data_IF_482814812103
#
_entry.id   IF_482814812103
#
_cell.length_a   1.000
_cell.length_b   1.000
_cell.length_c   1.000
_cell.angle_alpha   90.00
_cell.angle_beta   90.00
_cell.angle_gamma   90.00
#
_symmetry.space_group_name_H-M   'P 1'
#
loop_
_entity.id
_entity.type
_entity.pdbx_description
1 polymer ?
#
# COMPACT_ATOMS: atom_id res chain seq x y z
N UNK A 1 -41.22 9.14 22.44
CA UNK A 1 -41.78 9.06 21.21
C UNK A 1 -40.28 10.10 20.47
N UNK A 2 -40.47 10.75 21.15
CA UNK A 2 -39.71 12.11 20.89
C UNK A 2 -38.22 11.54 20.83
N UNK A 3 -37.57 11.22 22.20
CA UNK A 3 -36.56 10.45 22.14
C UNK A 3 -36.14 9.51 21.28
N UNK A 4 -36.78 8.61 20.61
CA UNK A 4 -36.30 7.38 19.77
C UNK A 4 -35.86 8.14 18.55
N UNK A 5 -36.59 9.58 17.97
CA UNK A 5 -36.39 9.85 16.38
C UNK A 5 -34.75 10.94 17.19
N UNK A 6 -34.32 11.25 17.79
CA UNK A 6 -33.27 11.77 18.30
C UNK A 6 -32.07 11.12 17.94
N UNK A 7 -32.28 9.55 19.00
CA UNK A 7 -31.38 8.67 18.68
C UNK A 7 -30.54 8.26 17.32
N UNK A 8 -32.04 7.73 16.41
CA UNK A 8 -31.95 7.64 15.16
C UNK A 8 -30.92 8.67 14.17
N UNK A 9 -31.18 9.38 14.54
CA UNK A 9 -30.60 11.00 13.71
C UNK A 9 -28.94 10.99 14.49
N UNK A 10 -28.73 10.90 15.42
CA UNK A 10 -27.23 10.64 15.51
C UNK A 10 -26.52 9.83 15.04
N UNK A 11 -27.01 8.23 15.34
CA UNK A 11 -26.24 7.23 14.74
C UNK A 11 -25.90 7.03 12.86
N UNK A 12 -27.03 7.91 12.33
CA UNK A 12 -26.61 7.86 11.04
C UNK A 12 -25.35 9.05 10.83
N UNK A 13 -25.58 10.37 11.66
CA UNK A 13 -24.57 11.27 11.57
C UNK A 13 -23.12 10.71 11.95
N UNK A 14 -22.94 9.41 12.87
CA UNK A 14 -21.41 8.91 12.96
C UNK A 14 -21.34 8.44 11.70
N UNK A 15 -22.47 7.54 11.32
CA UNK A 15 -22.17 6.64 10.12
C UNK A 15 -21.61 7.20 8.85
N UNK A 16 -22.01 8.36 8.62
CA UNK A 16 -21.56 9.31 7.74
C UNK A 16 -20.23 9.87 7.91
N UNK A 17 -20.25 10.05 8.57
CA UNK A 17 -18.49 10.83 9.40
C UNK A 17 -17.75 9.71 9.42
N UNK A 18 -17.70 8.80 9.70
CA UNK A 18 -16.93 7.59 9.49
C UNK A 18 -16.81 7.25 7.99
N UNK A 19 -17.40 6.87 7.17
CA UNK A 19 -17.38 6.64 5.67
C UNK A 19 -16.46 7.73 5.10
N UNK A 20 -16.67 9.01 5.42
CA UNK A 20 -16.12 10.01 4.93
C UNK A 20 -14.55 10.20 5.01
N UNK A 21 -13.65 9.28 5.73
CA UNK A 21 -12.64 9.72 6.16
C UNK A 21 -11.44 8.89 5.87
N UNK A 22 -11.98 7.46 5.30
CA UNK A 22 -10.83 6.80 4.24
C UNK A 22 -11.50 6.60 2.92
N UNK A 23 -10.33 6.12 2.36
CA UNK A 23 -10.44 6.13 1.03
C UNK A 23 -9.32 5.62 0.15
N UNK A 24 -9.53 4.84 -0.70
CA UNK A 24 -8.55 4.30 -1.10
C UNK A 24 -8.04 4.79 -2.78
N UNK A 25 -6.58 4.20 -3.27
CA UNK A 25 -6.30 4.76 -4.55
C UNK A 25 -5.70 3.50 -5.00
N UNK A 26 -5.07 3.42 -5.67
CA UNK A 26 -4.14 2.03 -6.48
C UNK A 26 -3.16 2.31 -6.88
N UNK A 27 -2.61 1.44 -6.22
CA UNK A 27 -0.69 1.10 -6.47
C UNK A 27 -0.59 0.49 -8.03
N UNK A 28 0.34 0.21 -8.43
CA UNK A 28 0.93 -0.85 -9.55
C UNK A 28 2.31 -1.34 -8.66
N UNK A 29 3.09 -2.43 -9.18
CA UNK A 29 4.11 -2.99 -8.77
C UNK A 29 4.47 -3.40 -10.28
N UNK A 30 5.80 -3.59 -10.80
CA UNK A 30 6.80 -3.75 -12.03
C UNK A 30 8.06 -4.23 -11.61
N UNK A 31 8.79 -4.71 -12.89
CA UNK A 31 9.94 -4.93 -12.55
C UNK A 31 10.16 -6.62 -12.29
N UNK A 32 11.85 -7.23 -11.84
CA UNK A 32 11.88 -8.40 -11.73
C UNK A 32 13.07 -8.58 -10.78
N UNK A 33 13.35 -9.77 -10.17
CA UNK A 33 14.23 -9.89 -9.45
C UNK A 33 15.98 -9.86 -10.65
N UNK A 34 16.49 -9.22 -9.59
CA UNK A 34 18.37 -8.39 -10.48
C UNK A 34 17.63 -7.30 -11.20
N UNK A 35 16.89 -6.82 -11.44
CA UNK A 35 17.24 -5.73 -11.86
C UNK A 35 15.94 -4.67 -10.79
N UNK A 36 15.57 -3.49 -11.08
CA UNK A 36 14.65 -2.57 -10.83
C UNK A 36 13.08 -3.00 -10.29
N UNK A 37 13.19 -2.81 -9.60
CA UNK A 37 11.42 -3.10 -9.25
C UNK A 37 10.69 -1.84 -8.25
N UNK A 38 9.62 -1.41 -8.95
CA UNK A 38 8.86 -0.29 -8.72
C UNK A 38 7.83 -0.45 -8.52
N UNK A 39 6.86 0.62 -7.61
CA UNK A 39 5.51 1.07 -7.07
C UNK A 39 5.44 2.12 -7.83
N UNK A 40 3.95 2.18 -8.32
CA UNK A 40 3.63 3.47 -8.66
C UNK A 40 2.31 3.69 -8.18
N UNK A 41 1.61 4.83 -7.69
CA UNK A 41 0.35 5.00 -7.20
C UNK A 41 -0.58 5.89 -7.79
N UNK A 42 -1.70 5.72 -8.26
CA UNK A 42 -2.68 6.55 -9.04
C UNK A 42 -4.25 6.93 -8.27
N UNK A 43 -4.61 8.08 -8.19
CA UNK A 43 -5.68 7.96 -7.62
C UNK A 43 -6.87 7.28 -7.84
N UNK A 44 -7.02 6.77 -8.72
CA UNK A 44 -8.13 5.81 -9.56
C UNK A 44 -7.25 5.07 -10.61
N UNK A 45 -8.05 3.94 -11.28
CA UNK A 45 -7.52 3.00 -11.97
C UNK A 45 -8.13 3.66 -13.60
N UNK A 46 -8.28 4.74 -13.70
CA UNK A 46 -8.99 4.93 -15.25
C UNK A 46 -8.12 6.82 -15.76
N UNK A 47 -8.02 7.13 -14.86
CA UNK A 47 -7.43 8.70 -14.84
C UNK A 47 -5.78 8.65 -15.33
N UNK A 48 -4.79 7.64 -14.80
CA UNK A 48 -3.47 7.59 -14.75
C UNK A 48 -2.92 9.10 -13.77
N UNK A 49 -3.63 9.51 -12.68
CA UNK A 49 -4.03 10.89 -12.38
C UNK A 49 -2.78 10.17 -11.09
N UNK A 50 -1.61 10.53 -11.03
CA UNK A 50 -0.82 10.41 -9.73
C UNK A 50 -1.02 10.83 -8.54
N UNK A 51 -0.89 9.86 -7.05
CA UNK A 51 -1.26 10.53 -5.60
C UNK A 51 0.16 10.89 -5.24
N UNK A 52 0.39 11.66 -3.68
CA UNK A 52 1.28 11.36 -3.00
C UNK A 52 1.10 10.81 -2.41
N UNK A 53 2.45 10.28 -1.51
CA UNK A 53 2.41 9.12 -0.86
C UNK A 53 3.39 9.58 0.18
N UNK A 54 3.21 9.28 1.86
CA UNK A 54 3.86 9.61 2.46
C UNK A 54 4.28 8.17 3.23
N UNK A 55 3.98 7.49 3.18
CA UNK A 55 4.78 6.21 4.08
C UNK A 55 4.66 4.90 2.99
N UNK A 56 5.41 4.24 2.61
CA UNK A 56 5.55 2.98 2.25
C UNK A 56 6.43 1.69 2.56
N UNK A 57 5.70 0.57 2.82
CA UNK A 57 6.27 -0.87 3.21
C UNK A 57 5.98 -1.77 2.42
N UNK A 58 6.66 -2.40 2.31
CA UNK A 58 7.16 -4.10 1.79
C UNK A 58 7.11 -4.88 2.78
N UNK A 59 6.34 -5.85 3.05
CA UNK A 59 5.77 -7.10 3.73
C UNK A 59 6.32 -8.45 3.13
N UNK A 60 6.71 -8.82 3.72
CA UNK A 60 6.07 -10.89 3.66
C UNK A 60 5.66 -11.50 4.29
N UNK A 61 4.63 -12.20 3.57
CA UNK A 61 4.11 -13.31 4.40
C UNK A 61 4.46 -14.55 5.23
N UNK A 62 4.56 -14.44 6.08
CA UNK A 62 5.09 -15.83 6.69
C UNK A 62 4.31 -17.16 6.87
N UNK A 63 5.34 -18.07 7.54
CA UNK A 63 4.43 -19.53 7.02
C UNK A 63 3.39 -19.69 8.16
N UNK A 64 3.40 -18.67 9.32
CA UNK A 64 2.09 -18.87 10.56
C UNK A 64 1.31 -17.58 9.81
N UNK A 65 1.36 -16.90 8.94
CA UNK A 65 -0.06 -16.30 7.87
C UNK A 65 0.23 -14.96 8.44
N UNK A 66 1.19 -14.58 9.24
CA UNK A 66 1.96 -13.24 9.56
C UNK A 66 2.51 -12.32 7.99
N UNK A 67 2.04 -11.08 8.67
CA UNK A 67 3.51 -9.99 7.75
C UNK A 67 4.32 -9.89 8.46
N UNK A 68 5.46 -9.84 7.88
CA UNK A 68 6.80 -8.92 8.23
C UNK A 68 7.45 -8.20 7.15
N UNK A 69 8.23 -6.61 8.05
CA UNK A 69 7.99 -5.62 7.33
C UNK A 69 9.65 -6.09 6.52
N UNK A 70 9.71 -5.82 5.27
CA UNK A 70 10.86 -6.30 4.32
C UNK A 70 11.84 -5.12 4.50
N UNK A 71 11.09 -3.43 3.99
CA UNK A 71 11.30 -2.39 3.97
C UNK A 71 10.45 -1.18 4.22
N UNK A 72 10.70 -0.63 4.69
CA UNK A 72 10.24 0.69 5.05
C UNK A 72 10.59 2.16 5.16
N UNK A 73 9.70 2.89 4.73
CA UNK A 73 10.17 4.39 4.29
C UNK A 73 9.05 5.77 4.96
N UNK A 74 9.74 6.42 5.13
CA UNK A 74 8.48 7.32 5.94
C UNK A 74 8.78 8.76 5.30
N UNK A 75 7.94 9.50 4.72
CA UNK A 75 8.52 11.21 4.29
C UNK A 75 7.60 12.09 4.93
N UNK A 76 8.14 13.21 4.75
CA UNK A 76 7.63 14.11 5.71
C UNK A 76 6.75 15.48 4.42
N UNK A 77 7.15 14.59 3.07
CA UNK A 77 6.18 15.43 2.37
C UNK A 77 6.02 14.57 0.90
N UNK A 78 4.94 15.05 1.05
CA UNK A 78 4.07 13.65 -0.24
C UNK A 78 5.10 13.23 -1.71
N UNK A 79 5.41 12.46 -2.16
CA UNK A 79 5.81 12.10 -3.42
C UNK A 79 5.19 11.29 -4.38
N UNK A 80 5.32 12.00 -5.61
CA UNK A 80 4.38 11.14 -6.56
C UNK A 80 5.31 10.51 -7.74
N UNK A 81 6.56 10.07 -7.47
CA UNK A 81 7.31 9.67 -8.33
C UNK A 81 7.24 8.32 -8.01
N UNK A 82 7.30 7.29 -9.24
CA UNK A 82 7.69 5.93 -8.67
C UNK A 82 9.00 5.55 -7.77
N UNK A 83 8.19 4.93 -7.01
CA UNK A 83 9.04 4.47 -6.24
C UNK A 83 9.99 2.75 -6.21
N UNK A 84 11.26 3.15 -6.37
CA UNK A 84 12.59 1.78 -6.55
C UNK A 84 12.58 0.94 -5.20
N UNK A 85 12.68 -0.07 -4.68
CA UNK A 85 12.58 -1.03 -3.95
C UNK A 85 14.16 -0.86 -3.62
N UNK A 86 14.04 -0.60 -2.45
CA UNK A 86 15.24 -0.60 -1.64
C UNK A 86 16.42 1.00 -1.79
N UNK A 87 15.75 1.82 -2.95
CA UNK A 87 15.96 3.28 -2.80
C UNK A 87 15.01 3.89 -1.81
N UNK A 88 15.87 4.92 -1.48
CA UNK A 88 14.52 5.80 0.04
C UNK A 88 14.53 6.74 -1.26
N UNK A 89 13.26 7.65 -1.34
CA UNK A 89 13.62 8.69 -2.04
C UNK A 89 14.24 10.37 -1.74
N UNK A 90 14.57 11.06 -1.78
CA UNK A 90 14.61 12.05 -1.44
C UNK A 90 13.05 12.80 -0.28
N UNK A 91 13.55 13.26 0.84
CA UNK A 91 12.52 13.90 1.77
C UNK A 91 11.99 12.42 2.63
N UNK A 92 12.77 11.56 1.99
CA UNK A 92 12.00 9.99 2.87
C UNK A 92 12.85 9.77 3.85
N UNK A 93 12.71 9.08 4.82
CA UNK A 93 13.99 8.23 6.23
C UNK A 93 13.53 6.59 5.65
N UNK A 94 14.05 6.06 6.03
CA UNK A 94 14.28 4.38 5.79
C UNK A 94 14.06 4.06 7.43
N UNK A 95 13.35 3.36 7.58
CA UNK A 95 12.53 2.81 8.80
C UNK A 95 12.69 1.29 9.26
N UNK A 96 13.13 0.83 7.87
CA UNK A 96 13.27 -1.04 8.19
C UNK A 96 14.44 -0.54 6.65
N UNK A 97 15.33 -1.45 6.81
CA UNK A 97 16.34 -1.36 5.51
C UNK A 97 16.13 -2.69 4.91
N UNK A 98 16.06 -2.44 3.62
CA UNK A 98 15.48 -3.43 2.74
C UNK A 98 16.50 -4.20 2.66
N UNK A 99 15.66 -5.94 2.96
CA UNK A 99 16.06 -6.92 2.80
C UNK A 99 16.30 -7.75 1.42
N UNK A 100 16.44 -8.84 1.09
CA UNK A 100 16.59 -9.25 -0.11
C UNK A 100 15.22 -9.77 -0.09
N UNK A 101 14.85 -9.68 -1.36
CA UNK A 101 13.37 -10.51 -2.19
C UNK A 101 14.02 -11.73 -2.58
N UNK A 102 13.27 -13.21 -2.77
CA UNK A 102 13.51 -14.21 -3.10
C UNK A 102 12.08 -14.63 -4.06
N UNK A 103 12.58 -15.52 -4.97
CA UNK A 103 11.53 -16.42 -5.72
C UNK A 103 10.52 -17.00 -4.93
N UNK A 104 9.41 -17.08 -5.19
CA UNK A 104 8.37 -18.32 -4.35
C UNK A 104 7.47 -17.58 -2.82
N UNK A 105 8.41 -16.45 -2.40
CA UNK A 105 7.41 -15.87 -1.98
C UNK A 105 6.45 -14.97 -1.51
N UNK A 106 5.34 -14.19 -1.03
CA UNK A 106 4.33 -13.54 -1.35
C UNK A 106 4.60 -12.33 -0.29
N UNK A 107 4.80 -11.13 -1.47
CA UNK A 107 5.22 -10.00 -0.74
C UNK A 107 3.58 -8.91 -0.84
N UNK A 108 3.89 -7.94 -0.06
CA UNK A 108 2.94 -6.74 -0.40
C UNK A 108 3.41 -4.89 -0.46
N UNK A 109 3.30 -4.59 -0.96
CA UNK A 109 3.88 -3.28 -0.95
C UNK A 109 2.54 -2.06 -0.45
N UNK A 110 2.35 -1.91 0.36
CA UNK A 110 1.61 -0.57 1.05
C UNK A 110 1.91 0.53 1.17
N UNK A 111 1.13 1.45 0.55
CA UNK A 111 1.26 3.17 0.93
C UNK A 111 -0.07 3.51 1.59
N UNK A 112 0.79 4.95 2.56
CA UNK A 112 -0.57 5.78 2.62
C UNK A 112 -0.46 6.86 2.53
N UNK A 113 -1.21 8.02 2.29
CA UNK A 113 -1.24 9.16 2.03
C UNK A 113 -0.75 10.36 2.93
N UNK A 114 -0.95 9.65 4.18
CA UNK A 114 -1.30 11.19 5.04
C UNK A 114 -2.16 11.36 5.14
N UNK A 115 -3.74 11.12 4.66
CA UNK A 115 -4.84 11.67 4.41
C UNK A 115 -5.98 10.85 4.44
N UNK A 116 -5.91 9.86 5.23
CA UNK A 116 -6.63 8.94 5.24
C UNK A 116 -6.75 7.60 3.88
N UNK A 117 -5.83 8.34 3.28
CA UNK A 117 -5.44 6.95 1.76
C UNK A 117 -4.60 6.34 2.25
N UNK A 118 -5.21 4.67 1.22
CA UNK A 118 -3.55 3.74 1.48
C UNK A 118 -4.66 2.82 0.11
N UNK A 119 -3.29 2.30 -0.09
CA UNK A 119 -3.45 1.19 -0.90
C UNK A 119 -2.48 0.15 -1.01
N UNK A 120 -2.64 -1.04 -1.46
CA UNK A 120 -1.79 -2.02 -1.12
C UNK A 120 -1.94 -3.03 -2.69
N UNK A 121 -0.50 -3.78 -2.99
CA UNK A 121 -0.55 -4.44 -4.24
C UNK A 121 0.35 -5.67 -4.05
N UNK A 122 -0.38 -7.17 -4.33
CA UNK A 122 0.28 -8.09 -3.80
C UNK A 122 0.76 -8.38 -5.23
N UNK A 123 2.24 -9.42 -4.99
CA UNK A 123 3.63 -10.02 -5.78
C UNK A 123 4.00 -10.77 -5.45
N UNK A 124 4.64 -11.29 -6.02
CA UNK A 124 5.69 -12.15 -5.86
C UNK A 124 6.64 -12.62 -7.24
N UNK A 125 7.53 -13.69 -7.05
CA UNK A 125 8.32 -13.74 -8.31
C UNK A 125 8.06 -15.19 -8.67
N UNK A 126 8.69 -15.85 -9.55
CA UNK A 126 8.48 -17.42 -9.92
C UNK A 126 9.62 -17.61 -9.89
N UNK A 127 10.53 -18.81 -10.18
CA UNK A 127 11.69 -19.37 -10.22
C UNK A 127 12.98 -18.14 -11.27
N UNK A 128 12.08 -17.88 -12.03
CA UNK A 128 12.96 -17.20 -13.05
C UNK A 128 13.12 -15.28 -12.70
N UNK A 129 12.64 -14.87 -11.90
CA UNK A 129 11.96 -14.00 -11.26
C UNK A 129 11.89 -12.69 -11.87
N UNK A 130 10.56 -13.27 -12.29
CA UNK A 130 9.30 -12.16 -13.32
C UNK A 130 8.44 -12.54 -12.06
N UNK A 131 7.92 -11.30 -12.61
CA UNK A 131 7.00 -11.14 -11.22
C UNK A 131 5.64 -11.15 -11.62
N UNK A 132 4.74 -11.98 -10.89
CA UNK A 132 3.54 -12.73 -10.69
C UNK A 132 2.56 -11.99 -9.79
N UNK A 133 1.24 -11.81 -9.84
CA UNK A 133 0.16 -11.60 -9.18
C UNK A 133 -0.66 -12.63 -8.99
N UNK A 134 -0.31 -13.42 -8.16
CA UNK A 134 -1.31 -14.09 -7.78
C UNK A 134 -3.01 -13.99 -7.37
N UNK A 135 -4.30 -14.40 -8.03
CA UNK A 135 -5.53 -13.99 -7.47
C UNK A 135 -5.96 -14.46 -6.11
N UNK A 136 -5.65 -15.07 -5.42
CA UNK A 136 -5.68 -16.05 -4.80
C UNK A 136 -5.26 -15.45 -2.91
N UNK A 137 -4.57 -14.18 -2.78
CA UNK A 137 -4.34 -14.43 -1.82
C UNK A 137 -5.44 -13.42 -0.51
N UNK A 138 -6.29 -13.46 -1.09
CA UNK A 138 -7.36 -12.71 -0.03
C UNK A 138 -8.42 -13.85 0.07
N UNK A 139 -8.00 -15.32 0.06
CA UNK A 139 -8.95 -16.12 0.28
C UNK A 139 -8.04 -17.52 1.92
#
# INVERSE_FOLDING_TARGET
MLMRLVAVTLLLSAGIAAGAMSYSFVSKASGRLGGPIRFEFFRDSTTRRKTDIKSFTVSTRTADDRWKAMWSILGGSGLTQPIQYGVTPPGFTTMIRPQKLIPGRVYAGSATDGHGGSSSVTFGFDKDGTMIFPDSFDQ
#
